data_IF_973256628213
#
_entry.id   IF_973256628213
#
_cell.length_a   1.000
_cell.length_b   1.000
_cell.length_c   1.000
_cell.angle_alpha   90.00
_cell.angle_beta   90.00
_cell.angle_gamma   90.00
#
_symmetry.space_group_name_H-M   'P 1'
#
loop_
_entity.id
_entity.type
_entity.pdbx_description
1 polymer ?
#
# COMPACT_ATOMS: atom_id res chain seq x y z
N UNK A 1 8.50 -2.63 -13.76
CA UNK A 1 7.77 -2.62 -15.15
C UNK A 1 7.80 -3.83 -15.84
N UNK A 2 9.04 -4.65 -15.61
CA UNK A 2 8.94 -5.89 -16.34
C UNK A 2 8.40 -6.82 -16.36
N UNK A 3 8.00 -7.15 -14.93
CA UNK A 3 7.08 -8.03 -14.17
C UNK A 3 5.87 -8.02 -14.92
N UNK A 4 5.14 -7.24 -14.53
CA UNK A 4 3.05 -6.39 -15.02
C UNK A 4 3.51 -6.88 -16.73
N UNK A 5 4.68 -6.72 -17.71
CA UNK A 5 4.62 -6.95 -19.13
C UNK A 5 4.30 -8.03 -19.32
N UNK A 6 6.03 -9.04 -18.85
CA UNK A 6 5.78 -10.54 -19.12
C UNK A 6 4.49 -10.83 -18.19
N UNK A 7 3.57 -10.26 -17.17
CA UNK A 7 2.22 -10.87 -16.99
C UNK A 7 0.96 -10.53 -17.81
N UNK A 8 1.42 -9.80 -18.82
CA UNK A 8 0.20 -9.14 -19.56
C UNK A 8 0.34 -9.65 -21.04
N UNK A 9 1.90 -10.19 -21.32
CA UNK A 9 2.21 -11.30 -22.42
C UNK A 9 2.07 -12.61 -22.24
N UNK A 10 2.18 -13.08 -20.74
CA UNK A 10 1.56 -14.75 -20.40
C UNK A 10 0.29 -15.05 -20.64
N UNK A 11 -0.43 -13.82 -19.87
CA UNK A 11 -1.74 -13.85 -20.32
C UNK A 11 -2.12 -13.43 -21.64
N UNK A 12 -1.81 -13.08 -22.60
CA UNK A 12 -2.06 -12.60 -23.83
C UNK A 12 -3.66 -11.02 -23.69
N UNK A 13 -2.90 -10.60 -22.64
CA UNK A 13 -4.59 -9.76 -22.45
C UNK A 13 -4.70 -8.46 -23.19
N UNK A 14 -5.93 -8.37 -23.57
CA UNK A 14 -5.73 -7.05 -24.27
C UNK A 14 -6.17 -5.74 -23.69
N UNK A 15 -5.77 -4.41 -24.21
CA UNK A 15 -6.06 -3.43 -23.89
C UNK A 15 -7.48 -2.93 -22.78
N UNK A 16 -8.78 -3.42 -23.43
CA UNK A 16 -9.85 -3.54 -22.88
C UNK A 16 -10.14 -4.82 -21.17
N UNK A 17 -9.12 -5.60 -20.69
CA UNK A 17 -9.30 -6.34 -19.97
C UNK A 17 -8.83 -6.07 -18.48
N UNK A 18 -8.61 -6.66 -17.90
CA UNK A 18 -8.77 -6.22 -16.59
C UNK A 18 -7.21 -7.04 -16.17
N UNK A 19 -6.34 -6.12 -15.79
CA UNK A 19 -4.85 -6.39 -15.08
C UNK A 19 -5.24 -7.59 -14.45
N UNK A 20 -5.36 -7.53 -13.72
CA UNK A 20 -5.74 -9.13 -12.76
C UNK A 20 -7.27 -9.58 -13.21
N UNK A 21 -7.08 -10.33 -13.99
CA UNK A 21 -8.38 -10.82 -14.07
C UNK A 21 -8.89 -12.53 -13.21
N UNK A 22 -10.07 -12.58 -12.92
CA UNK A 22 -10.54 -13.58 -11.73
C UNK A 22 -10.04 -15.14 -12.68
N UNK A 23 -10.13 -16.04 -11.70
CA UNK A 23 -10.06 -17.00 -12.27
C UNK A 23 -11.38 -17.98 -12.52
N UNK A 24 -12.16 -17.33 -12.28
CA UNK A 24 -13.68 -17.52 -12.27
C UNK A 24 -14.47 -17.21 -13.46
N UNK A 25 -15.37 -17.75 -14.13
CA UNK A 25 -15.67 -17.26 -15.52
C UNK A 25 -16.53 -16.65 -15.17
N UNK A 26 -17.47 -16.40 -14.03
CA UNK A 26 -18.71 -15.20 -13.47
C UNK A 26 -17.89 -13.66 -13.27
N UNK A 27 -16.62 -13.99 -13.07
CA UNK A 27 -16.13 -12.35 -12.42
C UNK A 27 -15.02 -12.02 -13.31
N UNK A 28 -14.96 -10.61 -13.60
CA UNK A 28 -14.67 -9.85 -14.26
C UNK A 28 -12.78 -9.30 -13.68
N UNK A 29 -12.86 -9.49 -12.42
CA UNK A 29 -11.17 -9.01 -11.55
C UNK A 29 -11.55 -9.84 -10.68
N UNK A 30 -10.07 -9.50 -10.23
CA UNK A 30 -10.03 -10.43 -9.11
C UNK A 30 -10.70 -9.61 -7.68
N UNK A 31 -11.17 -10.39 -6.71
CA UNK A 31 -12.05 -9.97 -6.23
C UNK A 31 -11.01 -9.91 -4.11
N UNK A 32 -11.54 -8.71 -3.76
CA UNK A 32 -10.46 -8.01 -3.00
C UNK A 32 -10.38 -9.27 -1.87
N UNK A 33 -11.36 -10.11 -1.34
CA UNK A 33 -11.26 -10.98 -0.52
C UNK A 33 -9.88 -12.58 -0.83
N UNK A 34 -9.96 -12.63 -2.71
CA UNK A 34 -8.52 -13.33 -3.50
C UNK A 34 -7.64 -12.58 -3.31
N UNK A 35 -7.37 -10.95 -3.23
CA UNK A 35 -6.19 -10.14 -2.79
C UNK A 35 -5.63 -10.42 -1.52
N UNK A 36 -6.35 -10.55 -1.02
CA UNK A 36 -6.07 -10.95 0.59
C UNK A 36 -5.33 -11.60 0.96
N UNK A 37 -6.20 -13.41 -0.01
CA UNK A 37 -5.81 -14.38 0.25
C UNK A 37 -4.28 -14.57 -0.27
N UNK A 38 -4.20 -13.82 -1.88
CA UNK A 38 -2.90 -13.69 -2.06
C UNK A 38 -1.59 -13.60 -0.93
N UNK A 39 -1.49 -12.17 -0.23
CA UNK A 39 -0.88 -11.33 0.87
C UNK A 39 -0.70 -12.38 1.95
N UNK A 40 -2.34 -12.48 2.54
CA UNK A 40 -1.68 -13.69 3.68
C UNK A 40 -0.71 -14.81 3.19
N UNK A 41 -0.18 -15.47 1.78
CA UNK A 41 0.08 -16.72 1.65
C UNK A 41 1.51 -15.93 1.45
N UNK A 42 1.53 -15.03 0.88
CA UNK A 42 3.16 -14.37 1.06
C UNK A 42 3.76 -13.92 2.36
N UNK A 43 2.78 -13.46 3.41
CA UNK A 43 3.31 -12.98 4.42
C UNK A 43 3.47 -14.32 5.27
N UNK A 44 2.72 -15.52 5.43
CA UNK A 44 2.73 -16.69 6.19
C UNK A 44 4.43 -17.39 5.49
N UNK A 45 4.48 -17.14 4.11
CA UNK A 45 5.83 -17.84 3.58
C UNK A 45 6.89 -17.18 4.18
N UNK A 46 6.73 -16.26 4.63
CA UNK A 46 7.80 -15.37 5.08
C UNK A 46 7.93 -15.58 6.96
N UNK A 47 7.42 -16.48 7.36
CA UNK A 47 7.32 -16.30 8.97
C UNK A 47 6.92 -15.46 9.70
N UNK A 48 5.99 -14.97 8.96
CA UNK A 48 5.16 -13.70 9.64
C UNK A 48 3.68 -13.93 9.97
N UNK A 49 3.49 -13.33 11.22
CA UNK A 49 1.61 -13.60 11.43
C UNK A 49 0.89 -12.60 10.33
N UNK A 50 0.17 -13.88 9.53
CA UNK A 50 -0.77 -13.52 8.48
C UNK A 50 -2.20 -12.93 9.25
N UNK A 51 -2.30 -13.00 10.50
CA UNK A 51 -3.84 -11.88 10.84
C UNK A 51 -2.97 -10.82 11.17
N UNK A 52 -1.86 -10.63 11.44
CA UNK A 52 -1.27 -9.09 12.24
C UNK A 52 -1.06 -8.28 10.51
N UNK A 53 -0.53 -8.80 9.62
CA UNK A 53 0.23 -8.50 8.10
C UNK A 53 -1.19 -8.38 7.03
N UNK A 54 -1.92 -7.79 6.49
CA UNK A 54 -2.55 -7.76 5.50
C UNK A 54 -2.51 -6.34 4.16
N UNK A 55 -3.55 -6.21 3.34
CA UNK A 55 -3.55 -5.42 2.31
C UNK A 55 -3.45 -4.27 2.97
N UNK A 56 -3.89 -3.88 3.84
CA UNK A 56 -4.39 -2.28 4.73
C UNK A 56 -3.10 -2.18 5.83
N UNK A 57 -2.35 -3.34 5.91
CA UNK A 57 -0.97 -2.94 6.81
C UNK A 57 0.15 -2.71 5.53
N UNK A 58 0.05 -3.47 4.20
CA UNK A 58 1.22 -3.29 3.30
C UNK A 58 0.77 -1.58 3.06
N UNK A 59 0.01 -1.33 2.96
CA UNK A 59 -0.69 0.34 2.43
C UNK A 59 -0.04 1.38 3.41
N UNK A 60 -0.12 1.29 5.18
CA UNK A 60 0.27 2.34 5.97
C UNK A 60 1.51 2.16 6.14
N UNK A 61 2.67 0.79 5.66
CA UNK A 61 4.00 1.05 6.19
C UNK A 61 4.40 1.55 4.68
N UNK A 62 4.28 1.53 3.52
CA UNK A 62 4.50 2.34 2.49
C UNK A 62 4.50 3.61 2.76
N UNK A 63 3.40 4.01 2.96
CA UNK A 63 3.23 5.79 3.31
C UNK A 63 3.77 6.08 4.25
N UNK A 64 3.84 5.65 5.77
CA UNK A 64 5.03 5.24 6.89
C UNK A 64 6.25 5.67 6.13
N UNK A 65 6.91 4.65 5.43
CA UNK A 65 8.13 4.88 4.69
C UNK A 65 8.61 5.98 4.10
N UNK A 66 7.85 6.98 3.41
CA UNK A 66 7.43 8.05 2.42
C UNK A 66 7.53 9.14 3.22
N UNK A 67 7.10 9.07 4.26
CA UNK A 67 6.80 10.58 4.98
C UNK A 67 8.05 10.42 6.11
N UNK A 68 8.73 9.46 7.09
CA UNK A 68 9.60 9.08 7.36
C UNK A 68 10.95 9.82 6.43
N UNK A 69 11.16 9.37 5.23
CA UNK A 69 12.05 9.51 4.31
C UNK A 69 11.97 11.10 4.14
N UNK A 70 10.78 11.80 3.62
CA UNK A 70 10.57 12.67 2.81
C UNK A 70 9.97 13.98 4.28
N UNK A 71 9.85 13.55 5.05
CA UNK A 71 8.86 14.59 5.90
C UNK A 71 7.82 15.76 5.18
N UNK A 72 7.40 14.77 3.68
CA UNK A 72 6.49 15.64 3.04
C UNK A 72 4.92 15.19 3.05
N UNK A 73 4.16 15.61 4.34
CA UNK A 73 3.02 15.10 4.52
C UNK A 73 1.73 15.11 3.13
N UNK A 74 1.70 16.41 3.10
CA UNK A 74 0.66 17.02 1.41
C UNK A 74 1.56 15.65 0.42
N UNK A 75 2.42 15.43 0.09
CA UNK A 75 2.68 14.31 -0.49
C UNK A 75 2.15 12.87 -0.49
N UNK A 76 2.23 12.64 0.91
CA UNK A 76 1.77 11.48 1.38
C UNK A 76 0.53 11.32 0.86
N UNK A 77 -0.02 12.80 1.69
CA UNK A 77 -2.22 12.85 1.29
C UNK A 77 -2.73 12.60 -0.66
N UNK A 78 -1.36 13.41 -0.96
CA UNK A 78 -1.99 12.86 -2.41
C UNK A 78 -2.32 11.60 -2.91
N UNK A 79 -0.72 10.70 -2.52
CA UNK A 79 -0.33 9.42 -2.77
C UNK A 79 -1.55 8.64 -2.67
N UNK A 80 -1.69 9.33 -0.92
CA UNK A 80 -2.91 8.19 -0.58
C UNK A 80 -4.78 8.62 -0.90
N UNK A 81 -4.69 9.65 -1.78
CA UNK A 81 -5.91 10.19 -2.43
C UNK A 81 -6.75 10.33 -0.91
N UNK A 82 -6.08 10.89 0.11
CA UNK A 82 -7.03 11.72 1.22
C UNK A 82 -7.31 13.02 1.05
N UNK A 83 -8.66 13.42 1.27
CA UNK A 83 -8.90 14.34 0.91
C UNK A 83 -9.00 15.63 2.27
N UNK A 84 -8.43 15.38 3.17
CA UNK A 84 -7.81 16.29 4.45
C UNK A 84 -6.53 15.76 4.81
N UNK A 85 -6.25 16.61 5.28
CA UNK A 85 -4.55 16.60 5.98
C UNK A 85 -4.80 15.53 6.76
N UNK A 86 -5.86 16.11 7.81
CA UNK A 86 -6.07 15.27 9.12
C UNK A 86 -6.28 13.83 9.25
N UNK A 87 -7.11 13.01 7.85
CA UNK A 87 -7.10 11.73 7.67
C UNK A 87 -5.18 11.27 7.41
N UNK A 88 -4.52 12.19 7.29
CA UNK A 88 -3.44 11.43 6.67
C UNK A 88 -2.35 11.42 7.99
N UNK A 89 -2.67 12.40 8.89
CA UNK A 89 -2.43 12.45 10.24
C UNK A 89 -2.81 11.42 11.06
N UNK A 90 -3.74 11.36 11.08
CA UNK A 90 -4.61 10.10 11.74
C UNK A 90 -4.00 8.60 11.25
N UNK A 91 -3.96 9.10 10.19
CA UNK A 91 -3.64 7.30 9.16
C UNK A 91 -2.31 6.91 9.83
N UNK A 92 -1.55 7.86 10.03
CA UNK A 92 -0.19 7.50 9.89
C UNK A 92 0.17 7.69 11.52
N UNK A 93 -0.83 7.93 12.06
CA UNK A 93 -0.21 8.13 13.82
C UNK A 93 0.78 8.95 14.17
N UNK A 94 0.34 9.98 13.17
CA UNK A 94 1.63 10.92 13.76
C UNK A 94 1.12 11.78 15.05
N UNK A 95 2.16 11.82 16.07
CA UNK A 95 1.67 12.21 17.14
C UNK A 95 2.90 13.94 17.53
N UNK A 96 2.33 14.29 18.74
CA UNK A 96 3.25 15.32 19.51
C UNK A 96 4.40 15.31 19.80
N UNK A 97 5.06 13.99 19.87
CA UNK A 97 6.06 13.53 20.17
C UNK A 97 6.76 13.54 18.78
N UNK A 98 6.49 13.62 17.57
CA UNK A 98 6.95 13.29 17.06
C UNK A 98 7.63 14.88 15.90
N UNK A 99 6.70 15.70 16.47
CA UNK A 99 7.15 17.28 16.33
C UNK A 99 8.43 17.44 17.13
N UNK A 100 8.57 16.95 18.42
CA UNK A 100 9.17 17.60 19.51
C UNK A 100 10.71 16.65 18.63
N UNK A 101 10.61 15.85 18.37
CA UNK A 101 11.51 15.07 17.90
C UNK A 101 12.36 15.96 17.04
N UNK A 102 11.28 16.22 15.98
CA UNK A 102 12.10 17.23 14.69
C UNK A 102 12.84 18.40 14.96
N UNK A 103 11.68 19.09 16.41
CA UNK A 103 12.71 20.27 16.68
C UNK A 103 13.94 20.10 17.20
N UNK A 104 13.51 19.26 18.05
CA UNK A 104 15.12 18.24 18.72
C UNK A 104 16.24 18.36 18.06
N UNK A 105 15.81 17.80 16.21
CA UNK A 105 16.92 17.28 15.63
C UNK A 105 17.39 18.91 14.92
N UNK A 106 16.58 19.56 15.10
CA UNK A 106 17.11 21.31 13.91
C UNK A 106 17.29 21.85 14.88
N UNK A 107 19.06 21.91 15.03
CA UNK A 107 20.14 22.78 15.68
C UNK A 107 19.95 24.23 14.54
N UNK A 108 20.05 25.30 15.11
CA UNK A 108 19.78 26.77 14.09
C UNK A 108 21.63 27.15 14.52
#
# INVERSE_FOLDING_TARGET
RQSVAAWISARGLKPSDYLFPSRLHASAQVSTRRYARIVHRWVASIGLDDGAYGTHTMRRTKASLINRRTKNLRAVQLLMGHTKLESTVRYLGIEVDDALEMAEQTEV
#
